data_IF_394972794040
#
_entry.id   IF_394972794040
#
_cell.length_a   1.000
_cell.length_b   1.000
_cell.length_c   1.000
_cell.angle_alpha   90.00
_cell.angle_beta   90.00
_cell.angle_gamma   90.00
#
_symmetry.space_group_name_H-M   'P 1'
#
loop_
_entity.id
_entity.type
_entity.pdbx_description
1 polymer ?
#
# COMPACT_ATOMS: atom_id res chain seq x y z
N UNK A 1 -3.21 -5.87 11.24
CA UNK A 1 -2.76 -7.18 12.38
C UNK A 1 -3.77 -8.31 11.39
N UNK A 2 -4.99 -8.11 10.58
CA UNK A 2 -5.70 -9.51 10.79
C UNK A 2 -4.86 -10.54 9.74
N UNK A 3 -4.22 -10.18 8.98
CA UNK A 3 -3.11 -10.92 7.94
C UNK A 3 -1.72 -11.32 9.06
N UNK A 4 -1.66 -10.34 9.60
CA UNK A 4 -0.58 -10.88 10.22
C UNK A 4 -0.82 -12.11 11.59
N UNK A 5 -2.01 -12.30 12.22
CA UNK A 5 -2.60 -13.48 12.74
C UNK A 5 -2.78 -14.59 11.43
N UNK A 6 -3.44 -14.35 10.35
CA UNK A 6 -3.20 -15.44 9.38
C UNK A 6 -2.37 -16.00 8.69
N UNK A 7 -0.84 -15.04 9.29
CA UNK A 7 0.21 -15.29 8.74
C UNK A 7 0.78 -16.35 9.60
N UNK A 8 -0.01 -17.12 10.61
CA UNK A 8 0.38 -18.00 11.41
C UNK A 8 0.17 -19.55 11.10
N UNK A 9 -0.83 -19.39 10.58
CA UNK A 9 -1.67 -20.14 9.91
C UNK A 9 -1.04 -20.89 8.43
N UNK A 10 -0.23 -19.94 7.54
CA UNK A 10 0.23 -20.68 6.61
C UNK A 10 2.00 -20.86 6.85
N UNK A 11 2.12 -22.03 5.83
CA UNK A 11 3.78 -22.31 5.70
C UNK A 11 4.34 -21.98 4.33
N UNK A 12 5.50 -22.14 4.79
CA UNK A 12 6.29 -21.53 3.50
C UNK A 12 6.69 -19.90 3.32
N UNK A 13 6.62 -19.95 1.69
CA UNK A 13 7.40 -18.87 0.97
C UNK A 13 5.85 -17.83 0.98
N UNK A 14 4.95 -18.36 1.20
CA UNK A 14 3.66 -17.23 1.11
C UNK A 14 3.40 -16.88 2.22
N UNK A 15 4.59 -17.29 3.60
CA UNK A 15 4.24 -16.59 4.33
C UNK A 15 4.74 -14.84 4.52
N UNK A 16 5.62 -15.24 3.66
CA UNK A 16 6.69 -13.72 3.45
C UNK A 16 5.91 -12.56 2.67
N UNK A 17 5.03 -13.25 1.60
CA UNK A 17 4.29 -12.45 1.04
C UNK A 17 3.41 -11.80 1.52
N UNK A 18 2.34 -12.65 2.81
CA UNK A 18 1.41 -12.11 3.38
C UNK A 18 1.61 -11.01 4.59
N UNK A 19 3.05 -10.93 4.49
CA UNK A 19 3.95 -10.36 5.99
C UNK A 19 4.30 -8.83 5.17
N UNK A 20 4.61 -8.92 3.60
CA UNK A 20 5.14 -7.82 3.06
C UNK A 20 3.91 -7.31 2.59
N UNK A 21 2.70 -7.46 2.11
CA UNK A 21 1.45 -7.28 1.99
C UNK A 21 1.05 -6.68 2.97
N UNK A 22 1.02 -6.85 4.39
CA UNK A 22 0.48 -6.62 5.31
C UNK A 22 0.77 -5.56 5.83
N UNK A 23 2.59 -5.17 5.93
CA UNK A 23 3.25 -4.15 6.38
C UNK A 23 3.18 -2.91 5.02
N UNK A 24 2.69 -3.39 3.86
CA UNK A 24 2.75 -2.30 2.62
C UNK A 24 1.02 -1.65 2.97
N UNK A 25 0.23 -2.33 3.43
CA UNK A 25 -1.13 -1.56 3.70
C UNK A 25 -1.18 -0.48 5.04
N UNK A 26 0.25 -0.33 5.84
CA UNK A 26 0.60 0.84 7.09
C UNK A 26 0.89 1.77 5.97
N UNK A 27 1.44 1.34 4.61
CA UNK A 27 1.64 3.02 4.22
C UNK A 27 0.88 4.20 4.26
N UNK A 28 -0.46 4.05 4.04
CA UNK A 28 -1.50 4.77 4.68
C UNK A 28 -1.40 5.51 5.42
N UNK A 29 -1.56 4.47 7.01
CA UNK A 29 -1.51 6.05 8.12
C UNK A 29 -0.19 6.19 8.62
N UNK A 30 1.33 5.80 7.94
CA UNK A 30 2.32 6.63 7.93
C UNK A 30 2.54 7.66 6.79
N UNK A 31 1.85 7.67 6.19
CA UNK A 31 2.04 8.94 5.39
C UNK A 31 0.92 10.02 5.55
N UNK A 32 -0.22 10.08 6.18
CA UNK A 32 -0.88 10.67 7.25
C UNK A 32 -0.26 11.51 7.85
N UNK A 33 0.57 10.09 9.07
CA UNK A 33 1.19 10.57 9.98
C UNK A 33 2.65 11.76 9.81
N UNK A 34 3.24 11.20 8.29
CA UNK A 34 3.79 12.12 7.93
C UNK A 34 3.95 13.62 7.48
N UNK A 35 2.88 13.55 6.76
CA UNK A 35 1.91 14.69 6.69
C UNK A 35 1.45 15.70 7.46
N UNK A 36 1.47 15.06 8.69
CA UNK A 36 1.03 15.55 9.96
C UNK A 36 1.89 16.26 10.73
N UNK A 37 3.30 15.72 10.11
CA UNK A 37 4.30 16.42 10.74
C UNK A 37 4.54 15.46 12.22
N UNK A 38 3.83 14.40 12.31
CA UNK A 38 4.43 13.16 13.48
C UNK A 38 5.21 12.09 12.94
N UNK A 39 5.33 11.68 14.32
CA UNK A 39 6.75 10.59 14.48
C UNK A 39 5.73 9.31 13.23
N UNK A 40 6.39 8.42 12.34
CA UNK A 40 5.81 7.54 12.20
C UNK A 40 5.38 5.98 12.74
N UNK A 41 6.16 5.74 13.78
CA UNK A 41 6.80 4.18 14.56
C UNK A 41 5.74 4.40 15.31
N UNK A 42 5.43 5.35 16.19
CA UNK A 42 4.13 5.24 17.43
C UNK A 42 3.21 4.70 17.07
N UNK A 43 2.89 5.04 15.91
CA UNK A 43 0.85 4.23 15.48
C UNK A 43 1.32 2.66 15.34
N UNK A 44 2.65 2.17 15.10
CA UNK A 44 2.29 0.91 14.95
C UNK A 44 1.77 0.15 15.88
N UNK A 45 2.12 0.50 17.43
CA UNK A 45 1.97 -0.28 18.67
C UNK A 45 0.45 -0.32 18.65
N UNK A 46 -0.11 0.52 18.56
CA UNK A 46 -1.17 0.63 19.24
C UNK A 46 -2.54 -0.42 18.12
N UNK A 47 -3.24 -1.47 19.19
CA UNK A 47 -3.61 -2.40 18.73
C UNK A 47 -5.08 -1.38 18.64
N UNK A 48 -5.98 -1.94 17.57
CA UNK A 48 -7.21 -2.00 17.48
C UNK A 48 -7.62 -0.91 16.36
N UNK A 49 -8.58 -0.76 15.42
CA UNK A 49 -8.59 -0.20 14.13
C UNK A 49 -8.75 1.19 15.01
N UNK A 50 -7.89 1.47 15.05
CA UNK A 50 -7.54 3.35 15.54
C UNK A 50 -7.09 4.14 14.22
N UNK A 51 -7.82 5.39 13.68
CA UNK A 51 -7.09 6.30 12.38
C UNK A 51 -6.40 7.09 13.60
N UNK A 52 -5.66 7.78 12.59
CA UNK A 52 -4.80 8.46 13.26
C UNK A 52 -5.66 10.29 13.70
N UNK A 53 -4.84 10.85 14.45
CA UNK A 53 -5.77 12.41 14.62
C UNK A 53 -4.34 13.13 14.34
N UNK A 54 -4.59 13.81 13.17
CA UNK A 54 -3.74 14.74 12.74
C UNK A 54 -3.59 15.88 13.83
N UNK A 55 -4.21 16.18 14.71
CA UNK A 55 -3.88 17.54 16.01
C UNK A 55 -2.85 16.82 16.78
N UNK A 56 -3.40 15.65 17.35
CA UNK A 56 -2.55 15.75 18.17
C UNK A 56 -1.66 14.46 18.42
N UNK A 57 -1.48 13.69 16.96
CA UNK A 57 -0.20 12.82 16.92
C UNK A 57 -0.72 11.38 17.76
N UNK A 58 -2.01 11.09 18.02
CA UNK A 58 -2.75 10.14 18.62
C UNK A 58 -3.24 9.15 17.72
N UNK A 59 -3.76 7.94 18.66
CA UNK A 59 -4.59 7.17 18.09
C UNK A 59 -5.78 7.26 18.12
N UNK A 60 -6.84 7.48 17.66
CA UNK A 60 -8.29 7.67 17.87
C UNK A 60 -9.50 6.98 17.01
N UNK A 61 -10.91 7.07 17.47
CA UNK A 61 -11.61 5.87 16.93
C UNK A 61 -12.49 7.06 15.98
N UNK A 62 -11.83 6.70 14.20
CA UNK A 62 -12.48 7.38 13.49
C UNK A 62 -13.94 7.47 13.20
N UNK A 63 -14.79 6.65 13.73
CA UNK A 63 -15.86 6.13 13.77
C UNK A 63 -16.90 7.57 14.72
N UNK A 64 -16.06 7.74 15.83
CA UNK A 64 -16.58 8.81 16.78
C UNK A 64 -16.69 10.21 16.08
N UNK A 65 -15.86 10.46 15.86
CA UNK A 65 -15.03 11.64 15.04
C UNK A 65 -15.81 12.31 13.69
N UNK A 66 -16.56 10.90 12.79
CA UNK A 66 -17.44 11.01 11.66
C UNK A 66 -16.52 10.66 10.28
N UNK A 67 -15.28 10.51 10.60
CA UNK A 67 -14.52 10.01 9.16
C UNK A 67 -14.86 8.67 9.00
N UNK A 68 -15.47 9.00 7.40
CA UNK A 68 -15.63 7.85 7.06
C UNK A 68 -15.25 7.90 5.50
N UNK A 69 -14.67 6.18 5.12
CA UNK A 69 -14.58 6.44 3.79
C UNK A 69 -15.54 5.23 2.85
N UNK A 70 -15.18 5.43 1.50
CA UNK A 70 -16.39 4.70 0.87
C UNK A 70 -15.98 3.23 0.68
N UNK A 71 -16.57 2.11 0.49
CA UNK A 71 -16.74 0.90 0.28
C UNK A 71 -15.93 0.63 -0.92
N UNK A 72 -16.26 1.15 -2.14
CA UNK A 72 -15.66 0.90 -3.22
C UNK A 72 -14.96 1.41 -3.97
N UNK A 73 -14.23 2.74 -3.23
CA UNK A 73 -12.90 2.95 -3.34
C UNK A 73 -11.74 2.12 -2.66
N UNK A 74 -12.17 1.51 -1.38
CA UNK A 74 -11.43 0.95 -0.62
C UNK A 74 -11.54 -0.64 -1.02
N UNK A 75 -12.25 -1.21 -1.81
CA UNK A 75 -12.53 -2.55 -2.33
C UNK A 75 -11.46 -2.60 -3.69
N UNK A 76 -12.02 -1.13 -4.62
CA UNK A 76 -11.34 -1.18 -5.42
C UNK A 76 -9.85 -1.03 -5.70
N UNK A 77 -9.46 -0.39 -4.58
CA UNK A 77 -8.14 0.11 -4.46
C UNK A 77 -6.80 -0.87 -4.02
N UNK A 78 -7.36 -1.86 -3.42
CA UNK A 78 -7.10 -3.35 -3.25
C UNK A 78 -6.86 -4.14 -4.04
N UNK A 79 -8.07 -4.16 -4.76
CA UNK A 79 -8.27 -5.31 -6.44
C UNK A 79 -6.68 -4.45 -7.22
N UNK A 80 -6.95 -3.50 -7.50
CA UNK A 80 -6.69 -3.08 -8.82
C UNK A 80 -4.66 -2.74 -7.98
N UNK A 81 -4.53 -2.36 -7.12
CA UNK A 81 -3.10 -2.36 -6.86
C UNK A 81 -2.03 -3.57 -6.81
N UNK A 82 -2.88 -4.44 -6.20
CA UNK A 82 -2.49 -5.97 -6.36
C UNK A 82 -2.46 -6.44 -7.28
N UNK A 83 -3.50 -6.30 -8.50
CA UNK A 83 -3.09 -7.21 -9.59
C UNK A 83 -2.02 -6.27 -10.89
N UNK A 84 -1.82 -5.00 -10.42
CA UNK A 84 -0.40 -4.02 -11.07
C UNK A 84 0.38 -4.48 -10.68
N UNK A 85 0.82 -4.52 -8.87
CA UNK A 85 1.76 -5.08 -8.90
C UNK A 85 2.22 -6.26 -8.94
N UNK A 86 1.47 -7.11 -9.02
CA UNK A 86 1.68 -8.72 -9.63
C UNK A 86 2.29 -9.02 -11.02
N UNK A 87 1.53 -8.06 -11.76
CA UNK A 87 2.07 -7.99 -12.85
C UNK A 87 3.62 -7.18 -12.96
N UNK A 88 3.77 -6.25 -12.14
CA UNK A 88 5.17 -5.88 -12.45
C UNK A 88 6.39 -7.03 -11.85
N UNK A 89 5.96 -7.26 -10.60
CA UNK A 89 6.88 -8.16 -10.02
C UNK A 89 7.05 -9.37 -11.04
N UNK A 90 6.47 -9.70 -12.60
CA UNK A 90 6.11 -11.00 -12.87
C UNK A 90 6.91 -10.49 -13.90
N UNK A 91 6.72 -9.14 -14.81
CA UNK A 91 7.63 -8.55 -15.68
C UNK A 91 9.26 -8.85 -15.37
N UNK A 92 9.40 -9.71 -16.28
CA UNK A 92 11.80 -9.38 -16.30
C UNK A 92 12.44 -8.98 -17.35
N UNK A 93 11.41 -8.55 -18.20
CA UNK A 93 12.33 -7.55 -19.14
C UNK A 93 10.71 -6.03 -19.72
N UNK A 94 11.48 -5.51 -20.33
CA UNK A 94 11.01 -4.24 -20.96
C UNK A 94 11.95 -3.94 -21.96
N UNK A 95 10.98 -4.69 -23.18
CA UNK A 95 11.73 -4.40 -24.40
C UNK A 95 11.04 -2.82 -25.05
N UNK A 96 11.91 -1.91 -25.85
CA UNK A 96 11.27 -0.68 -26.03
C UNK A 96 11.98 -0.94 -27.77
N UNK A 97 11.09 -1.19 -28.82
CA UNK A 97 11.72 -1.59 -30.08
C UNK A 97 10.86 -0.48 -31.11
N UNK A 98 11.47 0.67 -31.59
CA UNK A 98 11.01 1.43 -32.43
C UNK A 98 11.98 1.33 -34.02
N UNK A 99 11.51 1.78 -34.79
CA UNK A 99 12.60 2.22 -36.21
C UNK A 99 13.23 3.72 -35.98
N UNK A 100 14.53 3.79 -35.41
CA UNK A 100 15.42 4.89 -35.39
C UNK A 100 15.66 5.29 -36.90
N UNK A 101 15.16 4.84 -37.92
CA UNK A 101 15.71 5.17 -39.89
C UNK A 101 14.62 5.22 -40.22
N UNK A 102 14.10 6.20 -40.40
CA UNK A 102 13.97 7.25 -41.67
C UNK A 102 14.14 9.08 -41.48
N UNK A 103 15.20 8.75 -41.86
CA UNK A 103 15.87 9.91 -42.18
C UNK A 103 15.46 9.92 -43.93
N UNK A 104 14.68 10.45 -44.86
CA UNK A 104 14.44 10.70 -46.05
C UNK A 104 15.50 12.27 -46.16
N UNK A 105 16.82 11.56 -46.70
CA UNK A 105 17.78 12.86 -47.01
C UNK A 105 18.76 12.64 -47.33
N UNK A 106 19.43 11.78 -48.54
CA UNK A 106 21.09 11.92 -48.82
C UNK A 106 21.45 11.48 -50.33
N UNK A 107 20.86 12.32 -51.16
CA UNK A 107 21.21 12.27 -52.61
C UNK A 107 20.06 13.01 -53.43
#
# INVERSE_FOLDING_TARGET
MHLLNKKEQVKGRVRLGIQAFAEALLIIPKAIAQNAGHDQYEYTTSMIPVGIDIATGEAMESKSLGIYDNYRVKKQLIHSSTSIATNLILVDEILRAGLSSLRPGGQ
#
